data_IF_767221778522
#
_entry.id   IF_767221778522
#
_cell.length_a   1.000
_cell.length_b   1.000
_cell.length_c   1.000
_cell.angle_alpha   90.00
_cell.angle_beta   90.00
_cell.angle_gamma   90.00
#
_symmetry.space_group_name_H-M   'P 1'
#
loop_
_entity.id
_entity.type
_entity.pdbx_description
1 polymer ?
#
# COMPACT_ATOMS: atom_id res chain seq x y z
N UNK A 1 -8.65 -20.72 16.42
CA UNK A 1 -7.50 -19.83 15.93
C UNK A 1 -7.40 -18.43 16.45
N UNK A 2 -6.55 -18.31 16.78
CA UNK A 2 -6.73 -16.46 17.98
C UNK A 2 -6.31 -15.61 16.49
N UNK A 3 -6.96 -15.09 16.59
CA UNK A 3 -6.79 -13.85 15.39
C UNK A 3 -6.08 -12.73 16.36
N UNK A 4 -5.07 -13.26 15.53
CA UNK A 4 -3.53 -11.92 15.46
C UNK A 4 -4.55 -10.70 14.58
N UNK A 5 -3.99 -9.63 15.35
CA UNK A 5 -4.16 -8.19 14.90
C UNK A 5 -3.15 -7.89 13.59
N UNK A 6 -3.73 -7.60 12.84
CA UNK A 6 -2.79 -6.95 11.67
C UNK A 6 -1.71 -5.88 12.00
N UNK A 7 -0.58 -5.71 11.37
CA UNK A 7 0.49 -4.78 11.78
C UNK A 7 0.15 -3.88 10.80
N UNK A 8 -0.21 -2.89 11.94
CA UNK A 8 -1.09 -1.44 10.62
C UNK A 8 0.73 -1.15 10.41
N UNK A 9 1.80 -1.14 10.88
CA UNK A 9 2.95 -0.38 10.57
C UNK A 9 3.79 -1.41 9.25
N UNK A 10 3.78 -2.52 9.41
CA UNK A 10 3.77 -3.21 8.31
C UNK A 10 2.82 -2.66 6.68
N UNK A 11 1.71 -2.87 6.98
CA UNK A 11 0.34 -2.18 5.66
C UNK A 11 0.95 -0.97 5.90
N UNK A 12 1.44 -0.13 6.30
CA UNK A 12 1.94 0.87 5.59
C UNK A 12 2.55 1.55 5.26
N UNK A 13 3.86 0.56 5.77
CA UNK A 13 5.53 0.65 4.71
C UNK A 13 5.30 -0.31 3.16
N UNK A 14 4.68 -1.12 3.62
CA UNK A 14 3.91 -2.14 2.22
C UNK A 14 3.33 -0.88 1.22
N UNK A 15 1.95 -0.39 1.78
CA UNK A 15 1.26 0.51 0.64
C UNK A 15 1.77 1.88 0.14
N UNK A 16 3.09 2.49 0.51
CA UNK A 16 4.21 3.39 0.05
C UNK A 16 5.19 2.72 -0.98
N UNK A 17 5.07 1.46 -0.91
CA UNK A 17 6.28 0.95 -2.05
C UNK A 17 5.38 0.59 -3.15
N UNK A 18 3.58 0.05 -2.83
CA UNK A 18 2.88 -0.22 -4.01
C UNK A 18 2.47 1.11 -4.57
N UNK A 19 2.62 2.14 -3.87
CA UNK A 19 2.37 3.20 -4.48
C UNK A 19 3.32 4.15 -5.35
N UNK A 20 4.42 3.91 -5.22
CA UNK A 20 5.70 4.47 -5.71
C UNK A 20 5.58 3.00 -7.07
N UNK A 21 5.54 1.83 -7.16
CA UNK A 21 5.56 0.89 -8.24
C UNK A 21 4.37 1.12 -9.11
N UNK A 22 3.51 1.81 -8.67
CA UNK A 22 2.09 2.03 -9.56
C UNK A 22 2.49 3.30 -10.49
N UNK A 23 3.49 4.10 -9.39
CA UNK A 23 3.86 5.64 -10.11
C UNK A 23 4.81 5.17 -11.29
N UNK A 24 5.60 4.22 -11.00
CA UNK A 24 6.86 3.73 -11.51
C UNK A 24 6.44 3.09 -13.45
N UNK A 25 5.11 2.08 -12.86
CA UNK A 25 4.37 1.47 -13.80
C UNK A 25 3.69 2.63 -15.33
N UNK A 26 3.56 3.58 -14.30
CA UNK A 26 2.69 4.64 -15.01
C UNK A 26 3.47 5.60 -16.01
N UNK A 27 4.88 5.50 -15.50
CA UNK A 27 5.53 6.45 -15.98
C UNK A 27 6.34 5.41 -17.36
N UNK A 28 6.35 4.10 -16.98
CA UNK A 28 7.16 3.41 -17.98
C UNK A 28 6.05 3.62 -19.08
N UNK A 29 4.86 2.64 -18.78
CA UNK A 29 3.81 3.28 -20.28
C UNK A 29 4.05 4.09 -21.10
N UNK A 30 3.76 5.47 -19.95
CA UNK A 30 4.35 6.69 -20.47
C UNK A 30 5.22 6.93 -21.75
N UNK A 31 6.39 6.68 -21.26
CA UNK A 31 7.89 6.65 -21.85
C UNK A 31 7.39 5.81 -23.02
N UNK A 32 7.00 4.36 -23.08
CA UNK A 32 6.89 3.76 -24.18
C UNK A 32 5.89 4.38 -25.17
N UNK A 33 4.68 4.86 -25.02
CA UNK A 33 3.72 5.50 -25.52
C UNK A 33 4.39 6.75 -26.33
N UNK A 34 5.22 7.28 -26.28
CA UNK A 34 6.15 8.32 -26.15
C UNK A 34 6.92 7.97 -27.09
N UNK A 35 7.69 6.80 -27.34
CA UNK A 35 8.17 6.51 -28.25
C UNK A 35 7.74 5.67 -29.37
N UNK A 36 6.84 5.12 -29.38
CA UNK A 36 5.64 4.39 -30.52
C UNK A 36 5.40 6.03 -31.18
N UNK A 37 4.82 7.15 -30.69
CA UNK A 37 3.91 8.11 -31.36
C UNK A 37 5.18 9.34 -32.02
N UNK A 38 6.38 9.22 -30.76
CA UNK A 38 7.14 10.51 -31.51
C UNK A 38 8.38 9.50 -32.68
N UNK A 39 8.58 8.81 -32.43
CA UNK A 39 9.71 7.84 -32.75
C UNK A 39 11.11 8.28 -32.41
N UNK A 40 10.77 9.09 -31.26
CA UNK A 40 12.79 9.89 -30.97
C UNK A 40 13.64 8.05 -30.72
N UNK A 41 13.21 6.77 -30.16
CA UNK A 41 14.29 5.95 -29.13
C UNK A 41 13.23 4.66 -29.94
N UNK A 42 13.59 4.31 -31.81
CA UNK A 42 13.17 3.31 -32.31
C UNK A 42 14.75 2.48 -32.20
N UNK A 43 15.55 2.06 -31.51
CA UNK A 43 16.75 1.37 -31.45
C UNK A 43 16.15 -0.10 -30.86
N UNK A 44 16.49 -0.92 -31.59
CA UNK A 44 16.14 -2.02 -30.89
C UNK A 44 16.70 -2.49 -29.86
N UNK A 45 18.02 -2.27 -29.56
CA UNK A 45 18.70 -2.37 -27.84
C UNK A 45 17.84 -1.74 -26.60
N UNK A 46 17.57 -0.37 -26.96
CA UNK A 46 16.50 0.26 -25.91
C UNK A 46 14.99 -0.54 -26.27
N UNK A 47 14.38 -0.58 -27.09
CA UNK A 47 13.24 -1.56 -27.10
C UNK A 47 13.27 -2.88 -26.15
N UNK A 48 14.75 -3.46 -26.56
CA UNK A 48 14.96 -4.70 -25.68
C UNK A 48 14.81 -4.58 -23.85
N UNK A 49 15.40 -3.66 -24.42
CA UNK A 49 15.84 -3.04 -22.30
C UNK A 49 14.31 -2.85 -21.46
N UNK A 50 13.79 -2.04 -22.25
CA UNK A 50 12.41 -1.52 -21.57
C UNK A 50 11.27 -2.37 -21.46
N UNK A 51 11.81 -3.33 -22.78
CA UNK A 51 10.17 -4.41 -22.51
C UNK A 51 11.28 -5.47 -20.88
N UNK A 52 11.94 -5.43 -20.86
CA UNK A 52 12.60 -6.23 -19.51
C UNK A 52 12.42 -5.55 -18.29
N UNK A 53 12.36 -4.54 -18.70
CA UNK A 53 12.26 -3.58 -17.13
C UNK A 53 10.69 -3.45 -16.85
N UNK A 54 9.94 -3.02 -17.87
CA UNK A 54 8.09 -3.32 -17.50
C UNK A 54 7.71 -4.83 -17.28
N UNK A 55 8.62 -5.64 -17.84
CA UNK A 55 8.17 -7.37 -17.05
C UNK A 55 8.67 -7.34 -15.42
N UNK A 56 9.95 -6.74 -15.19
CA UNK A 56 10.82 -6.61 -13.70
C UNK A 56 9.38 -6.22 -13.18
N UNK A 57 9.20 -4.54 -13.77
CA UNK A 57 8.14 -3.63 -12.49
C UNK A 57 7.03 -4.15 -12.64
N UNK A 58 6.55 -5.00 -13.07
CA UNK A 58 5.56 -5.71 -13.19
C UNK A 58 4.82 -7.09 -12.38
N UNK A 59 6.25 -7.88 -12.27
CA UNK A 59 6.52 -8.73 -11.31
C UNK A 59 6.14 -8.65 -9.77
N UNK A 60 7.15 -7.02 -9.92
CA UNK A 60 7.25 -6.40 -8.88
C UNK A 60 6.35 -5.64 -7.96
N UNK A 61 5.11 -5.40 -8.56
CA UNK A 61 3.99 -4.76 -8.27
C UNK A 61 3.23 -6.43 -7.81
N UNK A 62 3.12 -7.22 -8.65
CA UNK A 62 2.52 -8.25 -8.19
C UNK A 62 2.87 -9.10 -6.50
N UNK A 63 4.27 -9.02 -6.50
CA UNK A 63 4.59 -9.62 -5.30
C UNK A 63 4.59 -8.46 -4.38
N UNK A 64 4.41 -7.32 -4.57
CA UNK A 64 3.90 -6.57 -3.28
C UNK A 64 2.42 -6.28 -2.91
N UNK A 65 1.93 -6.32 -4.32
CA UNK A 65 0.30 -7.15 -4.10
C UNK A 65 0.11 -7.93 -3.45
N UNK A 66 0.42 -8.94 -3.67
CA UNK A 66 0.34 -10.06 -2.44
C UNK A 66 0.91 -9.89 -0.98
N UNK A 67 2.10 -9.70 -1.13
CA UNK A 67 2.46 -9.21 0.71
C UNK A 67 1.54 -8.03 1.00
N UNK A 68 0.89 -7.16 0.59
CA UNK A 68 -0.15 -6.30 1.18
C UNK A 68 -1.51 -6.92 1.22
N UNK A 69 -1.75 -8.02 0.35
CA UNK A 69 -3.25 -8.79 0.74
C UNK A 69 -3.11 -9.69 1.82
N UNK A 70 -1.53 -10.20 2.46
CA UNK A 70 -1.41 -10.76 3.18
C UNK A 70 -1.38 -10.16 4.51
N UNK A 71 -0.74 -9.01 4.76
CA UNK A 71 -0.15 -7.92 5.50
C UNK A 71 -1.63 -7.82 5.75
N UNK A 72 -2.93 -7.39 4.92
CA UNK A 72 -4.42 -7.21 5.51
C UNK A 72 -5.08 -8.36 5.62
N UNK A 73 -4.81 -9.31 5.31
CA UNK A 73 -5.33 -11.12 6.32
C UNK A 73 -6.68 -11.25 5.09
N UNK A 74 -6.81 -10.94 4.03
CA UNK A 74 -7.09 -11.23 2.97
C UNK A 74 -7.24 -12.67 3.05
N UNK A 75 -8.67 -13.08 2.59
CA UNK A 75 -8.91 -14.48 2.20
C UNK A 75 -7.85 -15.36 1.19
N UNK A 76 -7.36 -16.60 1.80
CA UNK A 76 -6.46 -16.96 0.34
C UNK A 76 -7.15 -17.20 -1.11
N UNK A 77 -8.47 -17.61 -1.12
CA UNK A 77 -9.11 -17.36 -1.96
C UNK A 77 -9.33 -15.83 -2.85
N UNK A 78 -9.31 -15.15 -2.21
CA UNK A 78 -9.45 -13.76 -2.60
C UNK A 78 -7.79 -13.29 -3.71
N UNK A 79 -6.83 -13.75 -2.57
CA UNK A 79 -5.82 -13.38 -2.95
C UNK A 79 -5.46 -14.17 -4.18
N UNK A 80 -5.88 -15.29 -4.48
CA UNK A 80 -5.40 -16.07 -5.73
C UNK A 80 -6.63 -15.88 -7.13
N UNK A 81 -7.46 -15.10 -6.35
CA UNK A 81 -8.54 -14.78 -7.81
C UNK A 81 -8.24 -13.38 -8.27
N UNK A 82 -6.89 -12.51 -6.91
CA UNK A 82 -6.82 -11.46 -7.35
C UNK A 82 -5.67 -11.81 -8.62
N UNK A 83 -4.52 -12.65 -8.33
CA UNK A 83 -3.64 -12.76 -8.82
C UNK A 83 -4.00 -13.55 -10.14
N UNK A 84 -5.21 -14.02 -10.70
CA UNK A 84 -5.49 -14.34 -12.25
C UNK A 84 -5.89 -13.17 -12.64
N UNK A 85 -6.44 -12.68 -12.06
CA UNK A 85 -7.23 -11.21 -12.79
C UNK A 85 -5.48 -10.70 -12.85
N UNK A 86 -4.67 -10.47 -12.44
CA UNK A 86 -3.42 -9.49 -13.09
C UNK A 86 -3.17 -10.09 -13.86
N UNK A 87 -3.73 -10.63 -14.74
CA UNK A 87 -2.97 -11.17 -16.09
C UNK A 87 -3.92 -9.96 -17.19
N UNK A 88 -4.68 -9.10 -16.71
CA UNK A 88 -5.17 -8.59 -17.92
C UNK A 88 -5.23 -6.67 -17.27
N UNK A 89 -3.75 -6.63 -18.32
CA UNK A 89 -3.10 -5.18 -17.59
C UNK A 89 -3.99 -4.01 -17.06
N UNK A 90 -4.69 -3.83 -17.47
CA UNK A 90 -5.97 -2.83 -17.03
C UNK A 90 -6.56 -3.28 -16.24
N UNK A 91 -7.00 -4.19 -15.86
CA UNK A 91 -7.59 -4.83 -14.92
C UNK A 91 -6.63 -5.15 -13.25
N UNK A 92 -5.55 -5.35 -13.95
CA UNK A 92 -4.38 -5.35 -12.88
C UNK A 92 -4.39 -3.80 -11.92
N UNK A 93 -4.52 -2.36 -12.79
CA UNK A 93 -4.01 -1.26 -12.37
C UNK A 93 -5.62 -0.99 -11.77
N UNK A 94 -6.72 -1.15 -12.03
CA UNK A 94 -7.86 -0.86 -11.37
C UNK A 94 -7.95 -1.64 -10.01
N UNK A 95 -7.14 -2.76 -9.81
CA UNK A 95 -7.14 -3.71 -8.93
C UNK A 95 -6.47 -3.13 -7.67
N UNK A 96 -4.97 -2.92 -8.06
CA UNK A 96 -3.86 -1.69 -7.70
C UNK A 96 -4.33 -0.84 -6.64
N UNK A 97 -5.28 -0.10 -7.64
CA UNK A 97 -6.32 1.17 -7.02
C UNK A 97 -6.97 0.47 -5.66
N UNK A 98 -7.89 -0.41 -6.19
CA UNK A 98 -9.07 -0.83 -5.20
C UNK A 98 -8.43 -1.04 -4.00
N UNK A 99 -7.47 -1.90 -4.21
CA UNK A 99 -6.47 -2.33 -2.72
C UNK A 99 -5.81 -1.03 -2.03
N UNK A 100 -5.15 -0.59 -3.16
CA UNK A 100 -4.85 0.91 -2.39
C UNK A 100 -5.20 1.53 -1.42
N UNK A 101 -6.56 2.32 -2.32
CA UNK A 101 -7.91 2.40 -0.97
C UNK A 101 -8.29 1.93 -0.09
N UNK A 102 -8.38 0.77 -0.30
CA UNK A 102 -8.73 0.18 0.97
C UNK A 102 -7.72 -0.13 2.04
N UNK A 103 -6.23 -0.11 1.69
CA UNK A 103 -5.32 -0.20 2.72
C UNK A 103 -5.33 1.24 3.20
N UNK A 104 -5.16 2.35 2.48
CA UNK A 104 -5.73 3.68 2.78
C UNK A 104 -7.08 3.79 3.96
N UNK A 105 -8.08 3.25 3.84
CA UNK A 105 -9.24 3.44 4.55
C UNK A 105 -8.58 2.75 6.03
N UNK A 106 -8.35 1.42 6.33
CA UNK A 106 -7.72 0.80 6.81
C UNK A 106 -6.89 1.53 8.15
N UNK A 107 -5.85 2.57 7.20
CA UNK A 107 -4.58 3.34 8.29
C UNK A 107 -5.76 4.19 7.90
N UNK A 108 -6.23 4.84 7.62
CA UNK A 108 -7.21 5.98 8.36
C UNK A 108 -8.38 5.97 9.09
N UNK A 109 -8.96 4.70 9.59
CA UNK A 109 -9.55 4.61 10.27
C UNK A 109 -9.04 4.27 11.73
N UNK A 110 -7.38 4.12 11.93
CA UNK A 110 -6.58 3.82 12.99
C UNK A 110 -6.12 5.11 13.07
N UNK A 111 -6.45 6.23 12.65
CA UNK A 111 -6.03 7.70 13.30
C UNK A 111 -4.59 8.27 12.61
N UNK A 112 -3.93 7.65 11.49
CA UNK A 112 -2.98 8.27 10.47
C UNK A 112 -3.26 8.41 9.49
N UNK A 113 -2.81 9.74 9.44
CA UNK A 113 -3.00 10.94 7.96
C UNK A 113 -2.50 9.95 6.87
N UNK A 114 -2.73 9.44 5.85
CA UNK A 114 -2.52 9.26 4.76
C UNK A 114 -3.01 10.29 3.43
N UNK A 115 -1.60 10.94 2.78
CA UNK A 115 -1.17 11.31 1.91
C UNK A 115 -1.34 11.11 0.66
N UNK A 116 -0.49 11.56 -0.82
CA UNK A 116 -0.18 10.87 -2.09
C UNK A 116 0.32 9.93 -2.12
N UNK A 117 1.81 9.66 -1.04
CA UNK A 117 2.80 8.91 -1.13
C UNK A 117 2.19 7.99 0.30
N UNK A 118 1.21 7.82 0.26
CA UNK A 118 1.19 6.93 1.23
C UNK A 118 1.11 7.70 3.21
N UNK A 119 1.52 7.16 4.17
CA UNK A 119 1.39 7.23 5.67
C UNK A 119 2.95 7.60 5.45
N UNK A 120 2.72 9.20 6.20
CA UNK A 120 4.27 9.70 6.93
C UNK A 120 4.93 8.71 7.92
N UNK A 121 6.08 8.69 8.05
CA UNK A 121 7.27 7.70 9.18
C UNK A 121 7.11 8.20 9.73
N UNK A 122 6.46 9.66 10.52
CA UNK A 122 6.32 10.62 11.64
C UNK A 122 4.54 9.68 12.49
N UNK A 123 3.70 9.08 11.55
CA UNK A 123 2.49 8.64 11.96
C UNK A 123 2.74 7.34 11.94
N UNK A 124 3.46 6.61 12.25
CA UNK A 124 3.72 5.30 12.60
C UNK A 124 3.51 4.74 13.71
N UNK A 125 4.11 5.82 14.61
CA UNK A 125 3.41 5.61 16.30
C UNK A 125 2.48 5.64 16.28
N UNK A 126 1.05 5.89 16.18
CA UNK A 126 -0.56 6.08 15.75
C UNK A 126 -0.66 4.53 15.51
N UNK A 127 -0.23 3.80 14.75
CA UNK A 127 -0.63 2.72 14.12
C UNK A 127 0.33 1.33 14.83
N UNK A 128 1.22 1.44 16.09
CA UNK A 128 0.77 0.73 17.28
C UNK A 128 0.05 0.39 17.86
N UNK A 129 -0.40 -0.99 18.67
CA UNK A 129 -1.05 -1.15 19.35
C UNK A 129 -0.85 -0.91 20.77
N UNK A 130 -1.61 -0.08 21.38
CA UNK A 130 -1.70 0.43 22.62
C UNK A 130 -1.23 2.03 22.69
N UNK A 131 -1.04 2.51 21.37
CA UNK A 131 -0.51 3.92 21.03
C UNK A 131 -1.95 4.79 21.05
N UNK A 132 -2.02 6.03 21.43
CA UNK A 132 -3.08 6.98 21.15
C UNK A 132 -2.89 7.32 19.56
N UNK A 133 -4.39 6.55 18.89
CA UNK A 133 -4.35 7.10 17.71
C UNK A 133 -4.51 8.32 17.39
N UNK A 134 -4.53 9.31 18.32
CA UNK A 134 -4.64 10.93 17.62
C UNK A 134 -2.85 11.04 17.52
N UNK A 135 -2.40 11.35 19.20
CA UNK A 135 -1.03 11.54 19.40
C UNK A 135 0.02 10.73 18.82
N UNK A 136 0.10 9.47 18.85
CA UNK A 136 1.42 8.11 18.87
C UNK A 136 1.31 7.94 20.28
N UNK A 137 1.26 8.85 21.57
CA UNK A 137 1.29 8.67 22.40
C UNK A 137 1.13 7.11 23.40
N UNK A 138 2.39 5.95 23.80
CA UNK A 138 2.06 4.87 24.04
C UNK A 138 1.19 4.90 25.35
N UNK A 139 -0.10 4.21 25.29
CA UNK A 139 -0.76 3.71 26.60
C UNK A 139 -0.47 2.83 27.29
N UNK A 140 0.27 2.44 27.38
CA UNK A 140 0.72 0.99 27.93
C UNK A 140 0.69 0.99 29.75
N UNK A 141 0.22 0.62 30.45
CA UNK A 141 -0.33 1.19 31.70
C UNK A 141 -1.18 1.85 32.23
N UNK A 142 -2.16 2.94 31.33
CA UNK A 142 -3.21 3.81 31.71
C UNK A 142 -4.44 2.88 31.67
N UNK A 143 -5.42 3.44 32.48
CA UNK A 143 -7.10 2.33 32.67
C UNK A 143 -7.17 3.03 30.91
N UNK A 144 -7.95 1.90 30.65
CA UNK A 144 -8.73 1.59 29.15
C UNK A 144 -9.57 2.96 28.70
N UNK A 145 -10.37 3.53 29.80
CA UNK A 145 -11.04 4.91 29.42
C UNK A 145 -10.52 6.10 29.97
N UNK A 146 -8.87 6.06 30.41
CA UNK A 146 -8.47 7.43 31.12
C UNK A 146 -8.28 8.46 29.80
N UNK A 147 -7.98 9.64 29.55
CA UNK A 147 -7.95 10.32 28.76
C UNK A 147 -6.37 10.03 28.12
N UNK A 148 -5.77 10.50 27.21
CA UNK A 148 -4.45 10.39 26.93
C UNK A 148 -3.46 11.73 27.15
N UNK A 149 -2.35 11.55 27.87
CA UNK A 149 -2.41 12.65 28.96
C UNK A 149 -1.39 13.89 27.65
N UNK A 150 -1.12 13.76 26.32
CA UNK A 150 -0.22 14.66 25.59
C UNK A 150 -1.44 14.98 24.82
N UNK A 151 -2.60 14.47 24.46
CA UNK A 151 -3.58 14.99 23.58
C UNK A 151 -5.27 15.09 23.87
N UNK A 152 -5.55 14.35 24.95
CA UNK A 152 -6.57 14.75 25.86
C UNK A 152 -7.68 13.51 25.12
N UNK A 153 -7.43 13.35 24.37
CA UNK A 153 -8.27 12.17 23.52
C UNK A 153 -8.32 10.87 24.49
N UNK A 154 -10.12 10.76 24.37
CA UNK A 154 -10.48 10.04 25.08
C UNK A 154 -10.46 8.88 24.35
N UNK A 155 -10.13 7.20 24.20
CA UNK A 155 -10.04 6.23 23.60
C UNK A 155 -11.97 5.84 22.87
N UNK A 156 -12.13 5.96 22.00
CA UNK A 156 -13.56 5.39 22.10
C UNK A 156 -13.37 4.05 21.93
N UNK A 157 -13.91 2.92 22.64
CA UNK A 157 -14.15 1.21 22.62
C UNK A 157 -15.18 1.21 21.60
N UNK A 158 -14.50 0.63 20.41
CA UNK A 158 -15.11 0.42 19.45
C UNK A 158 -14.95 -1.07 18.80
#
# INVERSE_FOLDING_TARGET
MAYREPDYVKVAKRQRFLLMSILAMLLLYAIQISRVTVGFLQHPNFTLAFSILTIGVALSCAILLIMLMVAMRKNILIIILMTIVMIIPLINLILLLFVNNEATTMLRTKGAKVGFFGVSPDEYPKLHKGNCMGCGYDRSGLELLAPCPECGRIPEVR
#
